data_IF_897108218809
#
_entry.id   IF_897108218809
#
_cell.length_a   1.000
_cell.length_b   1.000
_cell.length_c   1.000
_cell.angle_alpha   90.00
_cell.angle_beta   90.00
_cell.angle_gamma   90.00
#
_symmetry.space_group_name_H-M   'P 1'
#
loop_
_entity.id
_entity.type
_entity.pdbx_description
1 polymer ?
#
# COMPACT_ATOMS: atom_id res chain seq x y z
N UNK A 1 28.43 -10.09 -10.02
CA UNK A 1 27.31 -11.00 -9.57
C UNK A 1 26.05 -10.06 -10.11
N UNK A 2 25.11 -10.49 -10.75
CA UNK A 2 23.96 -9.93 -11.11
C UNK A 2 22.95 -9.93 -9.69
N UNK A 3 22.56 -8.76 -8.87
CA UNK A 3 21.65 -8.72 -7.76
C UNK A 3 20.89 -9.57 -8.06
N UNK A 4 20.00 -10.82 -7.02
CA UNK A 4 18.63 -11.38 -7.49
C UNK A 4 17.80 -10.94 -5.81
N UNK A 5 16.16 -10.44 -6.73
CA UNK A 5 15.32 -9.98 -5.82
C UNK A 5 14.13 -10.62 -5.85
N UNK A 6 13.76 -11.17 -4.01
CA UNK A 6 12.59 -11.92 -4.38
C UNK A 6 11.47 -11.51 -4.17
N UNK A 7 10.07 -11.77 -4.54
CA UNK A 7 9.17 -10.82 -4.75
C UNK A 7 8.00 -11.65 -4.35
N UNK A 8 6.92 -11.49 -3.21
CA UNK A 8 5.78 -11.45 -2.89
C UNK A 8 4.71 -10.72 -3.54
N UNK A 9 3.42 -11.24 -4.00
CA UNK A 9 2.33 -10.37 -4.59
C UNK A 9 2.42 -9.30 -5.85
N UNK A 10 3.40 -10.50 -6.58
CA UNK A 10 3.90 -9.44 -8.09
C UNK A 10 2.84 -9.50 -8.95
N UNK A 11 1.63 -10.40 -8.77
CA UNK A 11 0.30 -9.88 -9.46
C UNK A 11 -0.79 -8.96 -9.07
N UNK A 12 -0.28 -8.43 -8.01
CA UNK A 12 -1.15 -7.63 -7.69
C UNK A 12 -0.98 -5.80 -7.81
N UNK A 13 -2.14 -5.54 -8.09
CA UNK A 13 -1.72 -3.82 -8.45
C UNK A 13 -0.19 -3.08 -7.65
N UNK A 14 0.34 -2.86 -6.85
CA UNK A 14 1.61 -2.98 -6.62
C UNK A 14 2.45 -3.15 -6.75
N UNK A 15 2.41 -4.69 -6.49
CA UNK A 15 3.35 -5.57 -7.29
C UNK A 15 3.85 -5.73 -8.96
N UNK A 16 2.29 -5.20 -9.64
CA UNK A 16 2.92 -5.25 -11.08
C UNK A 16 4.10 -4.16 -11.38
N UNK A 17 3.48 -2.77 -10.97
CA UNK A 17 4.46 -1.58 -10.81
C UNK A 17 5.78 -1.74 -10.40
N UNK A 18 5.90 -2.91 -9.38
CA UNK A 18 7.59 -2.96 -8.73
C UNK A 18 8.07 -3.64 -9.69
N UNK A 19 7.26 -4.89 -10.11
CA UNK A 19 8.16 -6.06 -11.01
C UNK A 19 8.92 -4.87 -12.59
N UNK A 20 7.94 -4.42 -13.05
CA UNK A 20 7.91 -3.29 -14.22
C UNK A 20 9.32 -2.75 -13.75
N UNK A 21 9.43 -1.93 -12.86
CA UNK A 21 10.17 -0.61 -12.35
C UNK A 21 11.55 -0.99 -12.43
N UNK A 22 11.37 -2.76 -11.39
CA UNK A 22 12.68 -3.11 -11.53
C UNK A 22 13.33 -4.04 -12.80
N UNK A 23 12.86 -4.52 -13.55
CA UNK A 23 12.94 -4.75 -14.74
C UNK A 23 13.82 -3.67 -16.11
N UNK A 24 12.89 -2.60 -15.37
CA UNK A 24 13.32 -0.67 -16.51
C UNK A 24 14.51 0.03 -16.08
N UNK A 25 14.61 -0.66 -14.85
CA UNK A 25 15.52 0.70 -14.34
C UNK A 25 16.50 -0.57 -13.39
N UNK A 26 17.19 -1.67 -13.53
CA UNK A 26 17.71 -2.43 -13.00
C UNK A 26 18.22 -3.70 -14.15
N UNK A 27 19.61 -4.32 -13.38
CA UNK A 27 19.73 -5.66 -14.74
C UNK A 27 19.61 -6.79 -13.92
N UNK A 28 18.62 -6.71 -12.67
CA UNK A 28 18.32 -7.33 -11.35
C UNK A 28 17.61 -8.71 -11.92
N UNK A 29 17.57 -10.10 -11.62
CA UNK A 29 17.50 -11.20 -11.79
C UNK A 29 16.18 -11.61 -10.45
N UNK A 30 14.95 -10.96 -10.78
CA UNK A 30 13.57 -11.18 -9.96
C UNK A 30 13.24 -12.68 -9.77
N UNK A 31 12.63 -12.91 -8.83
CA UNK A 31 11.91 -14.43 -8.39
C UNK A 31 10.90 -13.89 -7.75
N UNK A 32 9.75 -13.96 -8.43
CA UNK A 32 8.10 -13.91 -8.49
C UNK A 32 7.21 -15.27 -7.63
N UNK A 33 7.02 -15.16 -6.70
CA UNK A 33 6.10 -16.14 -6.07
C UNK A 33 4.51 -15.64 -6.13
N UNK A 34 4.02 -16.86 -7.30
CA UNK A 34 3.08 -16.49 -7.67
C UNK A 34 1.86 -17.43 -7.96
N UNK A 35 1.03 -17.21 -7.43
CA UNK A 35 -0.06 -18.61 -7.10
C UNK A 35 -0.90 -18.86 -8.87
N UNK A 36 -1.04 -17.79 -9.58
CA UNK A 36 -1.38 -18.03 -10.88
C UNK A 36 -0.70 -17.34 -11.57
N UNK A 37 0.07 -17.70 -12.63
CA UNK A 37 1.36 -16.54 -13.41
C UNK A 37 0.68 -16.11 -14.49
N UNK A 38 -0.24 -16.34 -15.15
CA UNK A 38 -1.34 -15.72 -16.21
C UNK A 38 -2.05 -14.65 -15.54
N UNK A 39 -1.99 -14.28 -14.01
CA UNK A 39 -2.84 -12.76 -13.89
C UNK A 39 -1.09 -11.71 -13.92
N UNK A 40 0.10 -12.59 -14.16
CA UNK A 40 1.21 -11.41 -14.32
C UNK A 40 1.04 -11.12 -15.90
N UNK A 41 0.41 -9.78 -16.05
CA UNK A 41 0.29 -9.73 -17.11
C UNK A 41 1.72 -8.28 -18.06
N UNK A 42 3.06 -8.35 -17.46
CA UNK A 42 3.95 -7.58 -17.70
C UNK A 42 4.63 -8.60 -18.53
N UNK A 43 5.46 -8.07 -20.31
CA UNK A 43 6.00 -8.29 -21.19
C UNK A 43 7.08 -9.63 -20.97
N UNK A 44 7.02 -10.46 -20.62
CA UNK A 44 8.14 -11.32 -20.40
C UNK A 44 9.08 -11.92 -21.23
N UNK A 45 9.81 -11.66 -21.82
CA UNK A 45 10.83 -12.10 -22.85
C UNK A 45 12.15 -12.06 -21.88
N UNK A 46 12.18 -12.19 -20.98
CA UNK A 46 13.45 -11.07 -20.10
C UNK A 46 13.73 -12.40 -19.08
N UNK A 47 15.54 -13.13 -19.49
CA UNK A 47 15.85 -14.17 -19.00
C UNK A 47 16.17 -13.57 -17.44
N UNK A 48 15.69 -12.27 -17.16
CA UNK A 48 16.39 -11.81 -15.51
C UNK A 48 15.01 -12.52 -15.24
N UNK A 49 13.83 -12.98 -15.41
CA UNK A 49 13.08 -13.44 -14.42
C UNK A 49 12.37 -14.78 -14.12
N UNK A 50 12.65 -15.16 -12.89
CA UNK A 50 12.09 -16.74 -12.23
C UNK A 50 10.73 -16.49 -11.80
N UNK A 51 9.77 -17.15 -11.93
CA UNK A 51 8.53 -17.28 -11.34
C UNK A 51 8.67 -18.67 -10.99
N UNK A 52 8.38 -18.59 -9.44
CA UNK A 52 8.10 -19.12 -8.75
C UNK A 52 6.79 -20.04 -8.27
N UNK A 53 5.95 -20.76 -8.81
CA UNK A 53 4.44 -21.25 -8.40
C UNK A 53 4.80 -21.90 -7.02
N UNK A 54 3.44 -21.42 -5.96
CA UNK A 54 3.33 -21.54 -4.89
C UNK A 54 2.95 -20.63 -4.30
N UNK A 55 2.35 -20.40 -2.96
CA UNK A 55 1.54 -19.80 -2.33
C UNK A 55 2.25 -19.65 -0.91
N UNK A 56 1.89 -18.16 -0.27
CA UNK A 56 2.92 -17.59 0.64
C UNK A 56 2.87 -18.47 2.11
N UNK A 57 1.41 -19.06 2.02
CA UNK A 57 0.90 -20.30 2.79
C UNK A 57 2.04 -21.84 3.18
N UNK A 58 2.75 -21.62 1.71
CA UNK A 58 3.58 -22.64 1.85
C UNK A 58 5.06 -22.45 1.54
N UNK A 59 4.98 -21.16 2.39
CA UNK A 59 6.68 -19.76 2.20
C UNK A 59 7.69 -21.00 2.88
N UNK A 60 7.85 -22.18 3.07
CA UNK A 60 8.80 -22.96 3.58
C UNK A 60 9.46 -23.74 2.44
N UNK A 61 9.00 -23.99 1.89
CA UNK A 61 9.34 -24.96 0.09
C UNK A 61 10.09 -23.91 -0.37
N UNK A 62 10.35 -22.92 -0.41
CA UNK A 62 11.45 -21.37 -1.03
C UNK A 62 12.72 -21.35 -0.26
N UNK A 63 12.55 -21.79 0.77
CA UNK A 63 13.77 -21.19 2.03
C UNK A 63 14.78 -21.01 1.71
N UNK A 64 15.48 -21.94 1.18
CA UNK A 64 16.62 -22.63 0.28
C UNK A 64 16.83 -21.58 -0.91
N UNK A 65 15.36 -20.88 -1.50
CA UNK A 65 16.04 -19.82 -2.61
C UNK A 65 15.79 -18.61 -1.41
N UNK A 66 15.21 -18.30 -1.09
CA UNK A 66 14.95 -17.09 -0.31
C UNK A 66 16.52 -16.70 0.83
N UNK A 67 17.06 -17.49 1.04
CA UNK A 67 18.05 -17.60 1.82
C UNK A 67 19.42 -17.01 0.95
N UNK A 68 19.14 -17.00 -0.10
CA UNK A 68 20.47 -16.52 -1.50
C UNK A 68 19.75 -15.01 -1.70
N UNK A 69 18.69 -14.61 -1.44
CA UNK A 69 18.43 -13.37 -2.03
C UNK A 69 18.93 -12.13 -1.43
N UNK A 70 19.57 -10.96 -2.55
CA UNK A 70 20.17 -9.89 -2.04
C UNK A 70 19.21 -8.71 -1.55
N UNK A 71 17.95 -8.92 -2.29
CA UNK A 71 16.51 -7.92 -1.64
C UNK A 71 15.42 -9.02 -1.75
N UNK A 72 14.90 -8.45 -0.59
CA UNK A 72 13.42 -9.10 -0.76
C UNK A 72 12.39 -7.83 -0.95
N UNK A 73 11.15 -8.01 -1.59
CA UNK A 73 9.80 -7.30 -1.33
C UNK A 73 8.37 -7.69 -1.16
N UNK A 74 7.97 -7.91 0.03
CA UNK A 74 6.76 -8.25 0.69
C UNK A 74 5.44 -7.39 0.40
N UNK A 75 4.89 -7.62 -1.03
CA UNK A 75 3.63 -6.83 -1.21
C UNK A 75 2.48 -7.64 -1.15
N UNK A 76 2.78 -9.03 -1.05
CA UNK A 76 1.28 -9.96 -0.73
C UNK A 76 0.73 -9.97 0.92
N UNK A 77 -0.50 -9.51 0.76
CA UNK A 77 -1.44 -9.35 1.72
C UNK A 77 -3.08 -9.86 1.92
N UNK A 78 -3.24 -10.80 2.88
CA UNK A 78 -4.97 -10.91 2.84
C UNK A 78 -5.83 -9.91 3.49
N UNK A 79 -6.76 -9.60 2.63
CA UNK A 79 -7.71 -8.43 3.30
C UNK A 79 -8.67 -8.45 4.25
N UNK A 80 -8.80 -9.63 4.45
CA UNK A 80 -9.96 -10.52 5.48
C UNK A 80 -10.03 -12.36 5.51
N UNK A 81 -10.32 -12.69 6.14
CA UNK A 81 -11.10 -13.88 6.34
C UNK A 81 -9.97 -14.90 7.05
N UNK A 82 -10.30 -16.03 7.29
CA UNK A 82 -9.80 -16.71 7.95
C UNK A 82 -8.30 -17.33 7.70
N UNK A 83 -7.69 -16.75 7.19
CA UNK A 83 -6.40 -17.11 6.42
C UNK A 83 -5.67 -15.67 6.93
N UNK A 84 -5.89 -14.83 7.13
CA UNK A 84 -5.25 -13.41 7.65
C UNK A 84 -4.62 -13.22 8.50
N UNK A 85 -4.34 -13.81 9.68
CA UNK A 85 -3.34 -13.79 10.38
C UNK A 85 -2.29 -14.55 10.23
N UNK A 86 -2.60 -15.98 9.28
CA UNK A 86 -1.55 -16.45 8.73
C UNK A 86 -0.94 -16.12 7.73
N UNK A 87 -1.50 -15.48 6.79
CA UNK A 87 -0.70 -14.77 5.45
C UNK A 87 -0.09 -13.84 5.87
N UNK A 88 -0.97 -12.39 6.97
CA UNK A 88 -0.11 -11.57 7.05
C UNK A 88 1.03 -11.35 8.17
N UNK A 89 1.00 -12.19 8.92
CA UNK A 89 1.96 -12.21 10.28
C UNK A 89 2.64 -13.89 9.94
N UNK A 90 2.03 -14.63 10.33
CA UNK A 90 3.01 -15.77 10.77
C UNK A 90 3.98 -16.34 9.28
N UNK A 91 2.96 -15.98 8.05
CA UNK A 91 4.02 -16.50 6.76
C UNK A 91 5.05 -15.44 6.67
N UNK A 92 4.85 -14.08 6.77
CA UNK A 92 5.80 -12.97 6.55
C UNK A 92 6.93 -13.21 7.52
N UNK A 93 6.13 -13.18 8.81
CA UNK A 93 7.53 -13.84 9.77
C UNK A 93 8.45 -14.86 8.84
N UNK A 94 7.91 -16.16 8.78
CA UNK A 94 8.63 -16.87 8.19
C UNK A 94 9.72 -16.91 6.81
N UNK A 95 8.86 -16.31 5.88
CA UNK A 95 9.38 -15.19 4.89
C UNK A 95 10.67 -14.27 5.46
N UNK A 96 10.53 -13.88 6.46
CA UNK A 96 11.38 -12.75 6.47
C UNK A 96 12.53 -13.25 7.40
N UNK A 97 12.97 -14.39 8.39
CA UNK A 97 13.85 -15.50 9.17
C UNK A 97 14.12 -16.19 8.40
N UNK A 98 13.54 -16.47 6.99
CA UNK A 98 14.58 -17.01 5.79
C UNK A 98 15.56 -16.46 5.24
N UNK A 99 15.61 -14.83 5.64
CA UNK A 99 16.74 -13.93 5.23
C UNK A 99 17.96 -14.39 5.75
N UNK A 100 18.74 -14.96 4.50
CA UNK A 100 20.62 -14.79 5.29
C UNK A 100 20.88 -12.93 5.52
N UNK A 101 21.38 -12.78 6.98
CA UNK A 101 22.02 -11.69 7.06
C UNK A 101 22.96 -11.38 6.53
N UNK A 102 23.81 -12.09 6.03
CA UNK A 102 25.35 -11.97 5.44
C UNK A 102 25.16 -11.81 3.62
N UNK A 103 23.68 -12.29 3.32
CA UNK A 103 23.73 -11.88 1.89
C UNK A 103 22.43 -11.00 1.77
N UNK A 104 21.46 -11.20 2.06
CA UNK A 104 20.66 -9.91 2.12
C UNK A 104 21.14 -8.42 2.62
N UNK A 105 21.24 -7.53 1.44
CA UNK A 105 21.20 -6.34 1.44
C UNK A 105 20.25 -5.05 2.41
N UNK A 106 18.75 -5.74 1.84
CA UNK A 106 17.47 -4.71 2.22
C UNK A 106 16.06 -5.60 1.67
N UNK A 107 15.47 -5.84 2.93
CA UNK A 107 14.34 -6.30 2.88
C UNK A 107 13.18 -5.04 2.43
N UNK A 108 12.20 -4.97 1.72
CA UNK A 108 11.18 -4.41 2.01
C UNK A 108 9.60 -4.93 2.14
N UNK A 109 9.04 -4.51 3.28
CA UNK A 109 7.78 -5.08 3.70
C UNK A 109 6.55 -3.63 3.82
N UNK A 110 5.52 -4.03 3.28
CA UNK A 110 4.36 -3.52 2.84
C UNK A 110 3.66 -3.63 4.08
N UNK A 111 3.38 -2.33 5.01
CA UNK A 111 2.37 -2.44 5.91
C UNK A 111 1.21 -1.52 5.46
N UNK A 112 0.94 -0.23 6.40
CA UNK A 112 -0.80 0.89 6.28
C UNK A 112 -0.31 1.68 6.61
N UNK A 113 -0.36 3.18 6.10
CA UNK A 113 -0.30 4.10 7.09
C UNK A 113 -1.45 4.07 7.89
N UNK A 114 -2.43 3.43 7.97
CA UNK A 114 -3.76 3.43 9.08
C UNK A 114 -3.13 2.37 10.43
N UNK A 115 -2.11 1.97 10.91
CA UNK A 115 -1.69 1.55 12.03
C UNK A 115 -0.73 2.55 12.94
N UNK A 116 -0.41 3.80 11.83
CA UNK A 116 0.39 4.57 12.89
C UNK A 116 -0.58 6.35 13.45
N UNK A 117 -0.17 6.90 13.69
CA UNK A 117 -0.18 8.22 13.96
C UNK A 117 0.59 9.05 13.47
N UNK A 118 0.14 10.06 13.72
CA UNK A 118 0.72 11.40 13.03
C UNK A 118 2.24 11.09 12.92
N UNK A 119 2.73 10.48 14.17
CA UNK A 119 4.07 10.68 14.09
C UNK A 119 5.22 9.28 14.09
N UNK A 120 4.22 8.76 13.61
CA UNK A 120 4.80 7.03 12.65
C UNK A 120 5.03 6.29 14.21
N UNK A 121 3.80 6.85 15.20
CA UNK A 121 3.90 5.75 16.02
C UNK A 121 3.03 4.51 16.01
N UNK A 122 2.89 2.81 16.24
CA UNK A 122 1.88 2.00 16.45
C UNK A 122 0.57 2.68 16.88
N UNK A 123 -0.18 3.06 16.87
CA UNK A 123 -1.51 3.13 17.46
C UNK A 123 -2.36 2.25 18.23
N UNK A 124 -2.02 1.82 19.23
CA UNK A 124 -3.22 1.00 20.42
C UNK A 124 -4.51 0.58 19.67
N UNK A 125 -5.02 1.63 19.12
CA UNK A 125 -6.48 1.13 18.64
C UNK A 125 -5.98 0.77 17.70
N UNK A 126 -5.40 0.15 16.72
CA UNK A 126 -5.09 0.00 15.34
C UNK A 126 -5.21 -2.16 15.93
N UNK A 127 -4.66 -1.95 17.07
CA UNK A 127 -4.36 -3.25 17.83
C UNK A 127 -5.64 -3.93 18.81
N UNK A 128 -6.56 -2.83 19.28
CA UNK A 128 -7.80 -3.50 20.26
C UNK A 128 -8.83 -3.44 19.30
N UNK A 129 -9.30 -2.46 18.49
CA UNK A 129 -10.22 -2.60 17.46
C UNK A 129 -10.16 -2.41 16.12
N UNK A 130 -9.24 -2.66 15.71
CA UNK A 130 -8.81 -2.82 13.91
C UNK A 130 -9.28 -4.02 13.61
N UNK A 131 -9.59 -4.02 11.80
CA UNK A 131 -10.16 -4.68 11.41
C UNK A 131 -8.93 -5.99 11.32
N UNK A 132 -9.37 -7.32 11.28
CA UNK A 132 -8.01 -8.26 10.81
C UNK A 132 -7.36 -7.56 10.01
N UNK A 133 -7.93 -7.04 9.01
CA UNK A 133 -6.32 -6.55 8.12
C UNK A 133 -5.49 -5.66 9.13
N UNK A 134 -6.10 -4.51 9.49
CA UNK A 134 -5.15 -3.81 10.30
C UNK A 134 -4.45 -4.78 11.59
N UNK A 135 -5.24 -5.13 12.19
CA UNK A 135 -4.49 -5.90 13.35
C UNK A 135 -3.63 -6.55 13.03
N UNK A 136 -3.55 -7.14 11.71
CA UNK A 136 -2.63 -7.92 11.24
C UNK A 136 -1.28 -7.56 10.69
N UNK A 137 -1.72 -6.57 10.45
CA UNK A 137 -0.74 -5.19 10.16
C UNK A 137 0.14 -4.66 11.10
N UNK A 138 -0.78 -4.67 12.27
CA UNK A 138 0.35 -4.05 13.19
C UNK A 138 0.94 -4.77 14.23
N UNK A 139 0.60 -6.28 14.40
CA UNK A 139 1.07 -7.58 14.87
C UNK A 139 2.20 -8.25 14.18
N UNK A 140 2.18 -7.71 12.67
CA UNK A 140 3.20 -8.42 11.89
C UNK A 140 4.27 -7.41 12.07
N UNK A 141 3.98 -6.11 12.01
CA UNK A 141 5.42 -5.17 12.21
C UNK A 141 6.48 -5.14 13.42
N UNK A 142 5.69 -5.71 14.54
CA UNK A 142 6.55 -6.09 15.50
C UNK A 142 7.13 -7.06 15.53
N UNK A 143 6.15 -7.88 15.40
CA UNK A 143 7.30 -9.52 14.97
C UNK A 143 8.51 -9.18 14.05
N UNK A 144 8.06 -8.58 12.92
CA UNK A 144 9.18 -7.84 12.03
C UNK A 144 10.38 -7.45 12.31
N UNK A 145 10.20 -6.54 13.10
CA UNK A 145 11.42 -6.13 13.75
C UNK A 145 11.96 -5.95 15.02
N UNK A 146 11.37 -7.11 15.24
CA UNK A 146 12.18 -7.98 16.19
C UNK A 146 13.56 -9.31 15.80
N UNK A 147 13.02 -9.56 14.52
CA UNK A 147 14.00 -10.19 13.41
C UNK A 147 15.71 -10.04 13.45
N UNK A 148 16.78 -10.54 13.25
CA UNK A 148 18.05 -10.51 12.98
C UNK A 148 17.91 -9.45 11.62
N UNK A 149 17.03 -10.06 10.67
CA UNK A 149 17.12 -8.92 9.71
C UNK A 149 17.03 -7.58 9.55
N UNK A 150 16.00 -7.05 10.78
CA UNK A 150 15.18 -6.08 11.24
C UNK A 150 16.41 -4.92 11.22
N UNK A 151 17.73 -4.74 10.93
CA UNK A 151 18.84 -3.64 10.65
C UNK A 151 18.56 -3.30 9.89
N UNK A 152 18.14 -4.18 8.42
CA UNK A 152 18.15 -3.77 7.01
C UNK A 152 16.85 -3.68 6.30
N UNK A 153 15.56 -4.01 7.23
CA UNK A 153 14.25 -3.69 6.88
C UNK A 153 13.69 -2.23 7.10
N UNK A 154 13.36 -2.38 5.66
CA UNK A 154 12.49 -1.30 5.41
C UNK A 154 11.11 -0.95 5.20
N UNK A 155 10.09 -0.49 6.08
CA UNK A 155 9.12 -0.87 6.53
C UNK A 155 8.19 0.14 5.68
N UNK A 156 7.49 0.40 4.48
CA UNK A 156 6.70 0.86 3.27
C UNK A 156 5.20 0.96 3.96
N UNK A 157 4.77 2.14 4.70
CA UNK A 157 3.59 2.63 4.84
C UNK A 157 2.91 3.70 4.09
N UNK A 158 1.99 2.64 3.00
CA UNK A 158 1.36 3.36 1.78
C UNK A 158 0.28 4.04 2.32
N UNK A 159 0.24 5.43 1.68
CA UNK A 159 -1.49 5.72 2.65
C UNK A 159 -2.53 5.56 1.24
N UNK A 160 -3.18 6.25 0.99
CA UNK A 160 -4.35 5.52 -0.14
C UNK A 160 -3.78 5.45 -1.50
N UNK A 161 -3.88 4.46 -2.03
CA UNK A 161 -3.43 3.80 -2.95
C UNK A 161 -3.82 3.67 -4.37
N UNK A 162 -4.11 4.78 -5.03
CA UNK A 162 -4.47 4.50 -6.60
C UNK A 162 -3.85 3.83 -7.48
N UNK A 163 -4.25 2.81 -8.16
CA UNK A 163 -3.56 2.24 -9.61
C UNK A 163 -4.67 1.41 -10.15
N UNK A 164 -3.57 0.54 -11.27
CA UNK A 164 -4.00 -0.53 -11.99
C UNK A 164 -5.38 -0.09 -13.32
N UNK A 165 -5.05 -0.39 -14.10
CA UNK A 165 -6.39 0.25 -15.21
C UNK A 165 -7.27 -1.08 -15.60
N UNK A 166 -7.38 -2.62 -15.01
CA UNK A 166 -8.55 -3.46 -15.29
C UNK A 166 -7.72 -4.24 -16.00
N UNK A 167 -7.26 -3.98 -16.84
CA UNK A 167 -6.56 -4.48 -18.31
C UNK A 167 -5.14 -5.34 -18.16
N UNK A 168 -4.07 -4.51 -17.84
CA UNK A 168 -2.85 -4.79 -18.23
C UNK A 168 -2.62 -5.15 -16.71
N UNK A 169 -3.11 -4.12 -15.66
CA UNK A 169 -2.95 -4.36 -14.34
C UNK A 169 -4.25 -4.12 -13.56
N UNK A 170 -4.24 -5.24 -12.07
CA UNK A 170 -5.50 -5.38 -11.56
C UNK A 170 -5.15 -3.98 -11.01
N UNK A 171 -6.83 -3.30 -10.51
CA UNK A 171 -7.09 -2.06 -9.76
C UNK A 171 -6.61 -2.35 -8.37
N UNK A 172 -6.33 -1.36 -7.81
CA UNK A 172 -5.95 -0.99 -6.47
C UNK A 172 -7.80 -0.98 -5.93
N UNK A 173 -7.51 -1.76 -4.43
CA UNK A 173 -9.28 -1.37 -4.05
C UNK A 173 -9.86 -0.08 -3.85
N UNK A 174 -8.65 0.75 -3.62
CA UNK A 174 -9.39 2.37 -3.71
C UNK A 174 -9.97 2.47 -5.41
N UNK A 175 -9.16 2.12 -6.14
CA UNK A 175 -9.42 2.51 -7.48
C UNK A 175 -10.72 1.34 -8.19
N UNK A 176 -10.80 0.26 -7.31
CA UNK A 176 -11.77 -0.31 -8.15
C UNK A 176 -13.10 0.17 -7.56
N UNK A 177 -13.04 1.09 -6.48
CA UNK A 177 -14.32 1.38 -5.86
C UNK A 177 -14.49 2.84 -6.62
N UNK A 178 -13.92 3.26 -7.03
CA UNK A 178 -13.54 4.68 -7.95
C UNK A 178 -14.58 5.12 -8.97
N UNK A 179 -15.08 4.21 -10.31
CA UNK A 179 -15.43 4.43 -11.16
C UNK A 179 -16.92 4.32 -10.25
N UNK A 180 -17.52 3.63 -9.15
CA UNK A 180 -19.19 2.99 -8.88
C UNK A 180 -18.65 4.91 -7.79
N UNK A 181 -17.87 5.62 -7.17
CA UNK A 181 -17.95 6.66 -6.60
C UNK A 181 -18.34 7.82 -7.74
N UNK A 182 -17.97 7.82 -8.75
CA UNK A 182 -17.87 8.62 -9.79
C UNK A 182 -19.36 8.97 -10.48
N UNK A 183 -20.33 7.22 -10.20
CA UNK A 183 -21.91 7.37 -10.32
C UNK A 183 -22.40 8.40 -9.69
N UNK A 184 -21.81 8.74 -8.19
CA UNK A 184 -22.68 9.25 -7.60
C UNK A 184 -22.06 10.89 -7.32
N UNK A 185 -21.05 11.45 -7.94
CA UNK A 185 -20.91 12.65 -8.09
C UNK A 185 -21.74 13.98 -8.20
N UNK A 186 -23.06 13.64 -8.66
CA UNK A 186 -24.08 14.54 -8.92
C UNK A 186 -24.97 15.01 -7.41
N UNK A 187 -24.63 14.33 -6.50
CA UNK A 187 -24.97 13.93 -5.21
C UNK A 187 -24.20 14.26 -4.07
N UNK A 188 -22.79 14.02 -4.42
CA UNK A 188 -21.59 13.97 -3.45
C UNK A 188 -21.29 15.43 -3.81
N UNK A 189 -21.21 16.21 -4.61
CA UNK A 189 -20.99 17.43 -4.98
C UNK A 189 -21.36 18.49 -3.93
N UNK A 190 -22.67 17.97 -3.38
CA UNK A 190 -23.72 18.77 -2.40
C UNK A 190 -23.09 18.96 -1.09
N UNK A 191 -22.17 18.04 -0.82
CA UNK A 191 -21.78 17.29 0.74
C UNK A 191 -20.43 17.97 0.64
N UNK A 192 -20.39 18.84 2.26
CA UNK A 192 -18.93 19.26 2.59
C UNK A 192 -19.11 18.23 3.32
N UNK A 193 -17.62 18.16 4.53
CA UNK A 193 -16.96 17.27 5.41
C UNK A 193 -15.58 17.79 5.76
N UNK A 194 -15.62 17.76 6.78
CA UNK A 194 -14.17 18.41 7.83
C UNK A 194 -13.34 16.59 7.29
N UNK A 195 -12.17 16.38 7.03
CA UNK A 195 -11.34 15.38 6.77
C UNK A 195 -9.92 15.98 5.93
N UNK A 196 -9.08 15.11 6.26
CA UNK A 196 -7.82 15.33 5.07
C UNK A 196 -7.24 13.80 5.32
N UNK A 197 -6.54 13.38 4.07
CA UNK A 197 -5.90 12.28 3.69
C UNK A 197 -4.31 12.52 3.00
N UNK A 198 -3.53 11.66 2.89
CA UNK A 198 -2.61 11.51 1.52
C UNK A 198 -3.00 10.20 0.71
N UNK A 199 -2.36 10.17 -0.25
CA UNK A 199 -2.70 9.46 -1.25
C UNK A 199 -1.42 9.27 -2.10
N UNK A 200 -1.28 8.22 -3.18
CA UNK A 200 -0.56 7.64 -3.94
C UNK A 200 -0.67 6.82 -4.76
N UNK A 201 -0.23 7.08 -6.34
CA UNK A 201 -0.55 5.69 -7.01
C UNK A 201 0.85 4.62 -7.20
N UNK A 202 0.31 3.60 -7.36
CA UNK A 202 0.79 2.22 -7.47
C UNK A 202 2.50 2.60 -8.48
N UNK A 203 2.17 3.37 -9.19
CA UNK A 203 3.78 3.94 -10.35
C UNK A 203 4.52 4.52 -9.40
N UNK A 204 4.04 5.28 -8.66
CA UNK A 204 5.29 6.30 -7.77
C UNK A 204 5.53 5.46 -6.72
N UNK A 205 5.03 4.74 -6.37
CA UNK A 205 5.14 3.48 -5.05
C UNK A 205 6.38 2.91 -5.71
N UNK A 206 6.44 2.41 -7.05
CA UNK A 206 7.24 1.14 -7.69
C UNK A 206 8.41 2.06 -7.75
N UNK A 207 8.29 3.43 -8.31
CA UNK A 207 9.67 4.36 -8.63
C UNK A 207 10.37 4.41 -6.98
N UNK A 208 9.47 5.04 -5.86
CA UNK A 208 10.22 4.88 -4.72
C UNK A 208 10.56 3.78 -3.93
N UNK A 209 10.28 2.73 -4.41
CA UNK A 209 10.75 0.98 -3.94
C UNK A 209 11.85 0.65 -4.57
N UNK A 210 12.07 1.03 -6.19
CA UNK A 210 13.44 0.87 -6.75
C UNK A 210 13.89 1.52 -6.17
N UNK A 211 13.97 2.75 -6.21
CA UNK A 211 15.32 3.77 -5.29
C UNK A 211 15.71 3.45 -3.90
N UNK A 212 14.73 3.05 -2.84
CA UNK A 212 14.64 2.72 -2.31
C UNK A 212 15.90 0.99 -2.04
N UNK A 213 15.49 0.30 -2.70
CA UNK A 213 16.52 -0.89 -3.21
C UNK A 213 17.87 -0.58 -3.76
N UNK A 214 17.82 0.48 -5.03
CA UNK A 214 19.28 0.63 -4.84
C UNK A 214 20.18 1.62 -4.12
N UNK A 215 19.84 2.46 -4.40
CA UNK A 215 20.44 3.63 -2.98
C UNK A 215 20.37 3.10 -1.56
N UNK A 216 19.11 2.89 -1.07
CA UNK A 216 18.93 2.87 0.05
C UNK A 216 18.37 3.72 0.64
N UNK A 217 17.96 3.76 2.37
CA UNK A 217 17.73 5.07 2.78
C UNK A 217 18.69 4.99 4.32
N UNK A 218 18.78 5.66 4.54
CA UNK A 218 19.98 6.04 5.94
C UNK A 218 19.51 7.08 6.31
N UNK A 219 18.34 6.36 7.46
CA UNK A 219 17.67 8.03 8.91
C UNK A 219 18.41 7.33 9.92
N UNK A 220 19.51 6.89 9.87
CA UNK A 220 20.77 6.66 11.53
C UNK A 220 19.78 5.74 12.32
N UNK A 221 19.03 4.94 11.98
CA UNK A 221 17.63 4.42 13.05
C UNK A 221 17.09 3.54 12.18
N UNK A 222 17.92 2.14 12.43
CA UNK A 222 17.21 0.83 11.57
C UNK A 222 16.44 0.28 12.73
N UNK A 223 15.11 -0.51 12.50
CA UNK A 223 14.67 -0.72 11.19
C UNK A 223 13.60 0.58 10.84
N UNK A 224 13.75 0.75 9.70
CA UNK A 224 13.05 2.04 8.89
C UNK A 224 11.73 1.91 8.73
N UNK A 225 11.07 2.84 8.80
CA UNK A 225 10.00 3.54 8.94
C UNK A 225 8.99 4.47 7.92
N UNK A 226 8.98 4.24 6.65
CA UNK A 226 8.45 5.39 5.45
C UNK A 226 7.22 5.40 5.58
N UNK A 227 6.30 6.16 5.77
CA UNK A 227 5.03 6.91 5.05
C UNK A 227 5.53 7.32 3.69
N UNK A 228 4.13 6.95 3.05
CA UNK A 228 4.88 7.24 1.47
C UNK A 228 3.46 7.91 1.17
N UNK A 229 3.68 9.28 0.40
CA UNK A 229 2.00 9.42 -0.03
C UNK A 229 2.54 10.86 -0.56
N UNK A 230 1.45 11.76 -1.28
CA UNK A 230 1.34 12.68 -1.94
C UNK A 230 1.18 13.49 -0.68
N UNK A 231 1.56 14.94 -1.14
CA UNK A 231 1.02 16.34 -0.15
C UNK A 231 -0.42 16.03 0.31
N UNK A 232 -0.70 16.24 1.70
CA UNK A 232 -1.73 16.13 2.61
C UNK A 232 -3.14 17.32 1.43
N UNK A 233 -3.68 16.30 1.05
CA UNK A 233 -5.38 17.18 0.40
C UNK A 233 -6.54 16.73 1.49
N UNK A 234 -7.22 17.65 1.73
CA UNK A 234 -8.83 17.55 2.44
C UNK A 234 -10.02 17.00 1.38
N UNK A 235 -10.62 16.67 1.90
CA UNK A 235 -11.92 15.68 1.56
C UNK A 235 -12.53 16.61 0.17
N UNK A 236 -12.89 18.08 0.76
CA UNK A 236 -13.47 19.62 0.19
C UNK A 236 -12.48 19.00 -0.86
N UNK A 237 -11.66 19.65 -1.29
CA UNK A 237 -10.17 19.60 -2.51
C UNK A 237 -10.50 18.11 -3.34
N UNK A 238 -10.77 17.10 -2.40
CA UNK A 238 -10.98 15.76 -3.62
C UNK A 238 -12.07 16.19 -4.59
N UNK A 239 -13.28 16.35 -3.12
CA UNK A 239 -14.40 16.28 -3.95
C UNK A 239 -14.63 17.45 -5.14
N UNK A 240 -13.96 18.71 -4.95
CA UNK A 240 -13.98 19.56 -5.99
C UNK A 240 -12.56 19.55 -7.17
N UNK A 241 -12.12 18.40 -7.12
CA UNK A 241 -11.02 17.74 -7.86
C UNK A 241 -12.02 16.83 -8.83
N UNK A 242 -12.91 15.96 -8.41
CA UNK A 242 -13.17 14.92 -8.87
C UNK A 242 -14.81 15.64 -9.32
N UNK A 243 -15.58 16.91 -9.13
CA UNK A 243 -16.40 17.43 -9.48
C UNK A 243 -15.85 18.25 -10.75
N UNK A 244 -14.95 18.77 -10.94
CA UNK A 244 -14.25 19.28 -11.62
C UNK A 244 -13.77 18.73 -13.38
N UNK A 245 -13.70 17.72 -12.62
CA UNK A 245 -12.84 16.67 -13.92
C UNK A 245 -14.41 16.09 -14.45
N UNK A 246 -15.26 15.79 -13.88
CA UNK A 246 -16.65 15.12 -14.14
C UNK A 246 -17.80 16.43 -14.96
N UNK A 247 -16.98 17.50 -14.71
CA UNK A 247 -17.77 18.83 -15.14
C UNK A 247 -18.85 18.98 -14.32
N UNK A 248 -19.31 18.77 -13.11
CA UNK A 248 -20.36 18.78 -12.26
C UNK A 248 -20.05 20.34 -11.61
N UNK A 249 -20.55 21.28 -11.70
CA UNK A 249 -20.72 22.52 -11.20
C UNK A 249 -20.74 22.51 -9.63
N UNK A 250 -20.25 22.76 -8.36
CA UNK A 250 -20.69 23.36 -7.10
C UNK A 250 -20.79 24.89 -6.82
N UNK A 251 -22.18 24.88 -6.21
CA UNK A 251 -22.87 25.86 -6.50
C UNK A 251 -23.10 26.40 -4.63
N UNK A 252 -23.30 25.07 -3.89
CA UNK A 252 -23.73 24.92 -2.39
C UNK A 252 -23.38 24.14 -2.25
N UNK A 253 -22.96 23.82 -0.57
CA UNK A 253 -22.68 22.59 -0.19
C UNK A 253 -23.79 22.21 1.32
N UNK A 254 -23.76 20.99 1.69
CA UNK A 254 -24.63 21.00 3.04
C UNK A 254 -23.21 20.09 4.06
N UNK A 255 -23.10 20.86 4.74
CA UNK A 255 -21.54 20.11 6.19
C UNK A 255 -22.83 18.68 6.55
N UNK A 256 -22.10 18.09 6.35
CA UNK A 256 -21.86 16.75 6.91
C UNK A 256 -21.63 16.63 8.08
N UNK A 257 -22.23 17.08 9.38
CA UNK A 257 -21.75 17.09 10.87
C UNK A 257 -21.92 15.53 11.05
N UNK A 258 -21.17 15.32 12.33
CA UNK A 258 -21.35 13.93 13.50
C UNK A 258 -22.56 13.84 13.54
N UNK A 259 -23.29 14.67 13.88
CA UNK A 259 -24.66 14.67 14.59
C UNK A 259 -25.86 14.40 13.25
N UNK A 260 -25.66 14.82 12.05
CA UNK A 260 -26.32 14.19 10.71
C UNK A 260 -25.95 12.82 10.34
N UNK A 261 -24.55 12.69 10.93
CA UNK A 261 -23.87 11.29 10.55
C UNK A 261 -24.92 9.64 11.67
N UNK A 262 -24.88 10.26 13.17
CA UNK A 262 -25.73 10.10 13.92
C UNK A 262 -26.91 9.66 13.45
N UNK A 263 -27.79 10.57 13.32
CA UNK A 263 -28.75 10.55 13.14
C UNK A 263 -29.15 10.02 11.50
N UNK A 264 -28.71 10.00 10.66
CA UNK A 264 -28.72 8.84 9.74
C UNK A 264 -28.43 7.69 10.20
N UNK A 265 -27.72 7.34 10.51
CA UNK A 265 -27.52 5.97 11.15
C UNK A 265 -28.42 5.51 12.41
N UNK A 266 -29.32 6.76 13.25
CA UNK A 266 -29.97 6.08 13.87
C UNK A 266 -31.50 5.68 12.85
N UNK A 267 -31.90 6.53 12.05
CA UNK A 267 -33.24 6.73 10.82
C UNK A 267 -33.05 4.99 9.84
N UNK A 268 -31.36 4.62 10.26
CA UNK A 268 -31.91 3.22 9.07
C UNK A 268 -30.67 2.34 9.26
N UNK A 269 -30.93 2.33 11.19
CA UNK A 269 -30.82 1.48 12.33
C UNK A 269 -28.80 0.88 11.12
N UNK A 270 -28.31 1.70 10.54
CA UNK A 270 -26.95 1.57 9.87
C UNK A 270 -26.15 1.06 11.33
N UNK A 271 -25.46 -0.24 11.51
CA UNK A 271 -24.36 -0.83 12.18
C UNK A 271 -22.92 -0.42 11.53
N UNK A 272 -21.99 -0.02 12.54
CA UNK A 272 -21.04 0.44 12.31
C UNK A 272 -19.66 -0.49 12.80
N UNK A 273 -19.07 -0.81 12.04
CA UNK A 273 -17.72 -1.59 12.73
C UNK A 273 -16.70 -0.67 14.02
N UNK A 274 -16.12 -0.61 15.20
CA UNK A 274 -15.73 0.09 16.00
C UNK A 274 -14.65 1.00 15.32
N UNK A 275 -13.72 0.34 14.52
CA UNK A 275 -13.00 0.77 13.56
C UNK A 275 -13.20 2.08 13.00
N UNK A 276 -14.40 1.65 12.49
CA UNK A 276 -14.92 3.05 11.32
C UNK A 276 -15.48 3.73 11.95
N UNK A 277 -16.01 3.64 13.61
CA UNK A 277 -16.04 4.67 14.10
C UNK A 277 -15.22 5.41 14.50
N UNK A 278 -13.71 4.88 14.87
CA UNK A 278 -13.16 5.69 15.05
C UNK A 278 -11.78 6.78 14.09
N UNK A 279 -12.08 5.86 12.64
CA UNK A 279 -11.92 6.87 11.18
C UNK A 279 -12.72 8.07 11.23
N UNK A 280 -14.26 7.72 11.43
CA UNK A 280 -15.25 8.99 11.51
C UNK A 280 -14.82 10.28 12.52
N UNK A 281 -14.07 9.33 13.55
CA UNK A 281 -13.94 10.52 15.09
C UNK A 281 -12.42 11.22 14.53
N UNK A 282 -11.33 10.22 14.04
CA UNK A 282 -10.14 11.17 13.87
C UNK A 282 -10.39 12.25 12.53
N UNK A 283 -11.07 11.26 11.70
CA UNK A 283 -11.04 12.10 10.08
C UNK A 283 -9.85 12.74 9.15
N UNK A 284 -8.73 13.17 10.09
CA UNK A 284 -7.30 13.74 9.55
C UNK A 284 -6.35 13.03 9.50
N UNK A 285 -5.94 12.23 8.72
CA UNK A 285 -4.74 11.00 8.02
C UNK A 285 -4.02 11.33 8.02
N UNK A 286 -3.35 12.24 8.22
CA UNK A 286 -1.96 13.44 8.14
C UNK A 286 -0.71 12.75 8.97
N UNK A 287 0.23 12.18 8.18
CA UNK A 287 1.47 11.71 8.72
C UNK A 287 2.71 12.68 8.41
N UNK A 288 4.26 12.62 8.77
CA UNK A 288 4.74 13.05 8.49
C UNK A 288 5.65 11.46 7.03
N UNK A 289 5.00 12.24 6.04
CA UNK A 289 5.32 11.56 4.87
C UNK A 289 7.05 11.72 4.07
N UNK A 290 7.23 10.94 2.89
CA UNK A 290 8.27 11.19 1.87
C UNK A 290 7.02 11.28 0.66
N UNK A 291 7.43 11.85 0.19
CA UNK A 291 7.08 11.87 -1.38
C UNK A 291 8.45 11.81 -2.48
N UNK A 292 7.99 11.13 -3.83
CA UNK A 292 8.78 10.82 -4.73
C UNK A 292 9.91 12.11 -4.35
N UNK A 293 9.22 13.03 -4.54
CA UNK A 293 10.40 14.38 -4.99
C UNK A 293 11.45 14.52 -3.60
N UNK A 294 11.41 14.10 -2.37
CA UNK A 294 11.63 14.25 -1.45
C UNK A 294 13.07 13.13 -1.51
N UNK A 295 12.91 12.39 -2.70
CA UNK A 295 13.95 10.78 -3.10
C UNK A 295 15.00 11.07 -4.45
N UNK A 296 14.41 12.67 -5.04
CA UNK A 296 15.37 13.25 -6.28
C UNK A 296 14.27 12.78 -7.44
N UNK A 297 13.11 12.05 -7.21
CA UNK A 297 12.29 11.67 -8.39
C UNK A 297 11.19 12.73 -8.72
N UNK A 298 10.48 12.13 -9.53
CA UNK A 298 9.49 12.45 -10.32
C UNK A 298 8.14 12.14 -9.93
N UNK A 299 6.96 12.59 -9.51
CA UNK A 299 5.79 11.82 -9.26
C UNK A 299 5.05 12.21 -10.49
N UNK A 300 4.92 10.97 -11.15
CA UNK A 300 3.98 10.78 -12.50
C UNK A 300 2.41 11.44 -12.11
N UNK A 301 2.23 11.40 -10.65
CA UNK A 301 0.41 11.41 -10.43
C UNK A 301 0.86 12.19 -9.26
N UNK A 302 1.23 13.50 -9.21
CA UNK A 302 0.86 14.46 -8.16
C UNK A 302 -0.13 14.99 -7.66
N UNK A 303 -1.10 14.77 -8.66
CA UNK A 303 -2.83 15.31 -8.01
C UNK A 303 -3.51 14.09 -8.67
N UNK A 304 -4.91 14.51 -7.95
CA UNK A 304 -5.98 13.09 -7.98
C UNK A 304 -6.67 13.23 -9.34
N UNK A 305 -6.22 14.79 -10.25
CA UNK A 305 -6.71 15.08 -11.13
C UNK A 305 -6.06 13.56 -12.50
N UNK A 306 -4.78 13.43 -12.07
CA UNK A 306 -3.51 12.74 -13.31
C UNK A 306 -4.24 11.21 -12.87
N UNK A 307 -5.22 10.67 -11.76
CA UNK A 307 -5.28 9.20 -11.36
C UNK A 307 -6.60 9.28 -12.23
N UNK A 308 -7.67 10.18 -12.12
CA UNK A 308 -8.90 10.26 -13.12
C UNK A 308 -9.00 10.17 -13.97
N UNK A 309 -7.62 10.59 -15.16
CA UNK A 309 -7.64 10.21 -16.30
C UNK A 309 -7.38 9.24 -17.22
N UNK A 310 -6.61 8.19 -15.57
CA UNK A 310 -5.70 6.45 -15.96
C UNK A 310 -7.42 5.81 -15.77
N UNK A 311 -8.39 6.13 -15.56
CA UNK A 311 -9.69 5.40 -14.94
C UNK A 311 -10.54 5.09 -16.05
#
# INVERSE_FOLDING_TARGET
>A
MTQRVFITGGSGCVGHYIVESLLHNTDWHLYLLLRNPQKLKVNYSSDRLTILRGDLQNIEQFRSIIAQMDYLVSTAACWGGENTYLINVEKNHALFSYLDTQVCKRAIYFSTASILDQHKNLMPEAEAIGTDYIRSKYLCLKELESLPIAQKLITVFPTIVFGGNGRDKPFSFISAGLQEVLRYVPYIRWLKTEGSFHFIHAFDIAQIVTKLLVDGYDNGNPPVRLVIGMPKMSVNQAIAEVCAFTKHPIWWQIEVTPALINLVRWLFRLQMAEWDQFCLRQRHFVYDHITPEDLGLTAKYPRLANILSDV
#
